data_IF_439308012530
#
_entry.id   IF_439308012530
#
_cell.length_a   1.000
_cell.length_b   1.000
_cell.length_c   1.000
_cell.angle_alpha   90.00
_cell.angle_beta   90.00
_cell.angle_gamma   90.00
#
_symmetry.space_group_name_H-M   'P 1'
#
loop_
_entity.id
_entity.type
_entity.pdbx_description
1 polymer ?
#
# COMPACT_ATOMS: atom_id res chain seq x y z
N UNK A 1 6.65 13.44 8.36
CA UNK A 1 5.61 12.31 9.05
C UNK A 1 4.20 12.64 8.61
N UNK A 2 3.28 11.89 9.04
CA UNK A 2 2.18 12.05 9.12
C UNK A 2 1.74 12.67 10.39
N UNK A 3 0.56 13.66 10.34
CA UNK A 3 0.50 14.47 11.67
C UNK A 3 -1.36 13.57 12.33
N UNK A 4 -1.82 14.18 13.30
CA UNK A 4 -2.74 12.84 14.37
C UNK A 4 -4.01 13.29 13.15
N UNK A 5 -4.10 14.54 13.21
CA UNK A 5 -5.76 14.64 12.00
C UNK A 5 -5.30 13.69 10.53
N UNK A 6 -4.20 13.44 10.19
CA UNK A 6 -4.38 13.11 8.57
C UNK A 6 -4.55 11.42 8.76
N UNK A 7 -3.99 10.88 10.24
CA UNK A 7 -4.51 9.13 10.97
C UNK A 7 -5.88 9.25 10.85
N UNK A 8 -6.32 10.32 12.01
CA UNK A 8 -7.46 10.04 12.17
C UNK A 8 -8.59 10.16 11.41
N UNK A 9 -8.41 11.13 9.71
CA UNK A 9 -9.27 11.63 8.53
C UNK A 9 -9.04 9.85 8.04
N UNK A 10 -8.14 9.05 8.00
CA UNK A 10 -7.99 7.72 7.15
C UNK A 10 -8.97 6.84 7.63
N UNK A 11 -8.76 7.22 9.16
CA UNK A 11 -9.34 6.04 10.18
C UNK A 11 -11.07 6.38 9.75
N UNK A 12 -11.33 7.28 9.56
CA UNK A 12 -12.68 7.70 10.06
C UNK A 12 -13.59 7.71 8.46
N UNK A 13 -12.39 8.22 7.35
CA UNK A 13 -13.36 8.43 6.02
C UNK A 13 -12.89 7.08 5.37
N UNK A 14 -11.43 6.72 5.44
CA UNK A 14 -11.59 5.20 4.12
C UNK A 14 -12.32 4.41 4.39
N UNK A 15 -12.55 3.60 5.59
CA UNK A 15 -13.29 2.70 5.86
C UNK A 15 -14.96 2.90 5.63
N UNK A 16 -15.23 3.72 5.26
CA UNK A 16 -17.01 4.29 5.07
C UNK A 16 -16.47 4.14 3.18
N UNK A 17 -15.74 4.05 2.47
CA UNK A 17 -14.86 4.32 0.85
C UNK A 17 -15.79 2.96 0.70
N UNK A 18 -15.83 1.61 0.99
CA UNK A 18 -16.28 0.55 0.52
C UNK A 18 -16.95 -0.18 1.38
N UNK A 19 -17.88 -0.99 1.14
CA UNK A 19 -18.95 -2.23 1.81
C UNK A 19 -18.13 -3.69 1.59
N UNK A 20 -16.81 -3.89 0.60
CA UNK A 20 -16.71 -4.82 0.46
C UNK A 20 -15.43 -5.26 1.36
N UNK A 21 -15.67 -6.60 2.39
CA UNK A 21 -15.42 -6.69 3.27
C UNK A 21 -12.97 -7.16 3.19
N UNK A 22 -12.84 -7.78 1.80
CA UNK A 22 -11.86 -7.54 1.53
C UNK A 22 -10.73 -6.73 1.43
N UNK A 23 -11.65 -4.99 0.97
CA UNK A 23 -10.97 -4.25 1.14
C UNK A 23 -10.99 -3.35 2.63
N UNK A 24 -11.74 -3.48 3.45
CA UNK A 24 -11.69 -3.22 4.91
C UNK A 24 -10.77 -4.43 5.37
N UNK A 25 -10.45 -5.51 5.25
CA UNK A 25 -9.26 -6.27 5.62
C UNK A 25 -8.22 -5.84 5.12
N UNK A 26 -7.65 -5.48 3.89
CA UNK A 26 -6.50 -5.10 3.11
C UNK A 26 -6.06 -3.45 4.26
N UNK A 27 -6.82 -3.18 4.54
CA UNK A 27 -6.57 -1.68 5.07
C UNK A 27 -6.16 -2.15 6.42
N UNK A 28 -6.85 -2.95 7.09
CA UNK A 28 -6.83 -3.19 8.36
C UNK A 28 -5.48 -3.96 8.50
N UNK A 29 -5.08 -5.06 7.45
CA UNK A 29 -3.67 -5.22 6.98
C UNK A 29 -2.43 -4.36 7.07
N UNK A 30 -2.71 -3.84 6.24
CA UNK A 30 -1.79 -2.27 6.15
C UNK A 30 -1.44 -1.68 7.51
N UNK A 31 -2.38 -1.27 7.81
CA UNK A 31 -2.06 -0.49 9.21
C UNK A 31 -1.13 -1.12 10.56
N UNK A 32 -1.97 -2.70 10.89
CA UNK A 32 -1.40 -3.73 11.75
C UNK A 32 0.00 -3.86 11.17
N UNK A 33 0.58 -3.68 9.87
CA UNK A 33 1.42 -4.45 9.01
C UNK A 33 1.34 -6.06 9.65
N UNK A 34 0.35 -6.74 9.23
CA UNK A 34 0.05 -8.14 9.40
C UNK A 34 0.86 -9.04 8.66
N UNK A 35 1.04 -8.57 7.21
CA UNK A 35 1.77 -9.44 6.60
C UNK A 35 3.64 -9.40 6.99
N UNK A 36 3.74 -10.44 7.86
CA UNK A 36 5.12 -10.88 8.42
C UNK A 36 6.12 -10.96 7.46
N UNK A 37 7.10 -10.10 7.53
CA UNK A 37 8.43 -9.53 6.45
C UNK A 37 8.96 -10.98 6.93
N UNK A 38 10.38 -11.39 5.45
CA UNK A 38 11.12 -12.09 5.79
C UNK A 38 11.97 -12.08 7.21
N UNK A 39 12.57 -10.50 7.50
CA UNK A 39 13.22 -10.25 8.44
C UNK A 39 12.58 -10.15 10.18
N UNK A 40 11.46 -10.33 9.93
CA UNK A 40 10.88 -10.53 10.95
C UNK A 40 11.03 -12.31 11.20
N UNK A 41 10.46 -12.92 9.97
CA UNK A 41 10.16 -14.37 10.12
C UNK A 41 11.83 -14.88 10.37
N UNK A 42 12.71 -14.68 9.74
CA UNK A 42 13.89 -15.23 10.04
C UNK A 42 14.42 -15.10 11.69
N UNK A 43 14.13 -14.03 12.45
CA UNK A 43 14.34 -13.98 14.00
C UNK A 43 13.63 -15.35 15.14
N UNK A 44 12.28 -15.52 14.00
CA UNK A 44 11.79 -16.49 14.58
C UNK A 44 12.03 -18.04 14.36
N UNK A 45 12.66 -18.19 13.23
CA UNK A 45 12.75 -19.50 12.39
C UNK A 45 14.19 -19.12 11.96
N UNK A 46 15.76 -19.54 12.29
CA UNK A 46 16.81 -19.51 12.12
C UNK A 46 17.19 -19.85 10.56
N UNK A 47 16.29 -21.14 10.32
CA UNK A 47 16.58 -21.72 9.06
C UNK A 47 16.17 -20.70 7.64
N UNK A 48 15.32 -19.68 8.18
CA UNK A 48 14.68 -18.82 7.11
C UNK A 48 15.61 -17.20 6.82
N UNK A 49 15.55 -17.12 5.82
CA UNK A 49 16.66 -16.31 5.05
C UNK A 49 15.62 -14.79 5.38
N UNK A 50 16.39 -13.59 5.64
CA UNK A 50 16.04 -12.68 6.07
C UNK A 50 15.83 -11.65 4.76
N UNK A 51 16.32 -12.17 3.41
CA UNK A 51 16.13 -10.92 2.62
C UNK A 51 14.36 -11.30 2.21
N UNK A 52 14.44 -10.17 1.12
CA UNK A 52 13.35 -9.07 0.48
C UNK A 52 13.20 -10.94 -0.30
N UNK A 53 11.53 -11.07 -0.74
CA UNK A 53 11.79 -12.35 -1.47
C UNK A 53 11.18 -11.90 -3.06
N UNK A 54 11.11 -10.25 -2.99
CA UNK A 54 11.30 -9.80 -4.66
C UNK A 54 12.40 -9.12 -5.33
N UNK A 55 13.36 -8.61 -4.29
CA UNK A 55 14.44 -8.44 -4.74
C UNK A 55 16.12 -9.38 -4.56
N UNK A 56 15.23 -10.60 -3.57
CA UNK A 56 16.80 -11.57 -2.69
C UNK A 56 17.79 -11.10 -2.42
N UNK A 57 18.28 -9.48 -2.35
CA UNK A 57 19.41 -8.95 -2.08
C UNK A 57 19.62 -8.17 -0.90
N UNK A 58 18.25 -7.11 -0.71
CA UNK A 58 18.14 -6.41 0.71
C UNK A 58 17.52 -6.98 2.00
N UNK A 59 17.69 -6.40 3.20
CA UNK A 59 16.82 -7.18 4.32
C UNK A 59 15.25 -6.99 4.25
N UNK A 60 14.60 -8.14 3.80
CA UNK A 60 12.92 -7.69 3.91
C UNK A 60 11.97 -7.38 4.94
N UNK A 61 12.33 -5.86 5.15
CA UNK A 61 11.28 -5.54 5.74
C UNK A 61 10.07 -5.03 5.50
N UNK A 62 8.91 -5.19 6.03
CA UNK A 62 8.03 -4.42 5.69
C UNK A 62 8.30 -3.56 5.31
N UNK A 63 8.18 -2.25 5.25
CA UNK A 63 8.54 -0.74 4.31
C UNK A 63 9.37 -1.35 3.17
N UNK A 64 10.32 -2.23 3.38
CA UNK A 64 11.29 -2.56 2.51
C UNK A 64 10.38 -3.25 1.10
N UNK A 65 9.46 -4.09 1.54
CA UNK A 65 8.72 -5.47 0.80
C UNK A 65 7.65 -4.47 -0.03
N UNK A 66 6.80 -3.38 1.05
CA UNK A 66 5.75 -2.72 0.34
C UNK A 66 6.38 -1.34 -0.18
N UNK A 67 7.38 -0.89 -0.19
CA UNK A 67 7.94 0.36 -1.08
C UNK A 67 9.63 0.73 -1.24
N UNK A 68 10.42 0.71 -0.14
CA UNK A 68 11.39 0.42 -0.89
C UNK A 68 12.14 -0.25 -1.98
N UNK A 69 11.76 -1.21 -2.23
CA UNK A 69 12.50 -2.60 -2.83
C UNK A 69 12.33 -1.74 -4.29
N UNK A 70 13.24 -1.79 -4.92
CA UNK A 70 13.19 -1.29 -6.17
C UNK A 70 11.98 -2.19 -6.84
N UNK A 71 11.72 -3.19 -7.01
CA UNK A 71 10.54 -4.53 -7.94
C UNK A 71 9.26 -3.71 -7.59
N UNK A 72 9.20 -3.42 -5.95
CA UNK A 72 7.88 -2.65 -6.03
C UNK A 72 8.06 -1.15 -6.24
N UNK A 73 8.88 -0.59 -5.86
CA UNK A 73 8.93 0.73 -7.02
C UNK A 73 8.22 0.63 -8.64
N UNK A 74 9.09 0.27 -9.13
CA UNK A 74 8.58 -0.40 -11.01
C UNK A 74 6.63 -0.82 -10.90
N UNK A 75 6.04 -1.23 -10.00
CA UNK A 75 5.40 -1.55 -10.04
C UNK A 75 4.24 -0.78 -9.43
N UNK A 76 4.53 -0.05 -8.42
CA UNK A 76 3.77 1.19 -8.34
C UNK A 76 3.92 2.33 -8.86
N UNK A 77 4.71 2.76 -9.57
CA UNK A 77 5.02 3.19 -10.51
C UNK A 77 4.21 3.21 -12.09
N UNK A 78 3.98 1.89 -12.24
CA UNK A 78 2.90 1.39 -13.15
C UNK A 78 1.68 1.31 -12.86
N UNK A 79 1.47 1.31 -11.42
CA UNK A 79 -0.16 1.72 -11.81
C UNK A 79 -0.07 3.14 -10.80
N UNK A 80 0.48 4.10 -10.62
CA UNK A 80 0.57 5.25 -10.79
C UNK A 80 0.09 6.22 -12.52
N UNK A 81 0.77 5.36 -13.41
CA UNK A 81 0.40 6.01 -14.58
C UNK A 81 -0.26 5.60 -15.31
N UNK A 82 -1.35 3.60 -14.66
CA UNK A 82 -2.41 4.07 -15.10
C UNK A 82 -3.80 4.61 -14.44
N UNK A 83 -3.71 5.04 -13.36
CA UNK A 83 -4.20 5.82 -12.42
C UNK A 83 -4.33 7.39 -13.26
N UNK A 84 -3.22 8.10 -13.88
CA UNK A 84 -3.17 8.70 -14.90
C UNK A 84 -3.71 8.69 -16.00
N UNK A 85 -3.64 7.86 -16.50
CA UNK A 85 -4.02 7.37 -18.12
C UNK A 85 -5.92 7.26 -17.76
N UNK A 86 -6.60 7.05 -16.89
CA UNK A 86 -7.93 6.93 -16.10
C UNK A 86 -8.64 7.65 -15.97
N UNK A 87 -8.18 8.91 -14.71
CA UNK A 87 -8.24 9.72 -14.01
C UNK A 87 -8.06 10.73 -14.63
N UNK A 88 -6.74 11.18 -15.85
CA UNK A 88 -6.00 12.29 -15.70
C UNK A 88 -5.79 13.25 -14.69
N UNK A 89 -5.83 12.81 -13.71
CA UNK A 89 -4.84 13.01 -12.50
C UNK A 89 -3.97 12.38 -11.70
N UNK A 90 -1.92 13.02 -11.72
CA UNK A 90 -1.11 12.02 -11.33
C UNK A 90 -0.97 12.71 -9.64
N UNK A 91 -1.23 11.55 -8.94
CA UNK A 91 -1.02 11.15 -7.95
C UNK A 91 0.80 11.24 -7.60
N UNK A 92 1.14 11.73 -6.72
CA UNK A 92 2.52 11.73 -5.50
C UNK A 92 2.68 10.30 -5.39
N UNK A 93 3.99 9.96 -6.08
CA UNK A 93 4.40 8.82 -5.55
C UNK A 93 4.69 8.33 -3.70
N UNK A 94 4.17 8.61 -3.00
CA UNK A 94 4.56 8.69 -1.83
C UNK A 94 3.70 7.43 -0.99
N UNK A 95 4.60 6.83 -0.28
CA UNK A 95 3.93 5.88 0.61
C UNK A 95 2.41 5.99 1.40
N UNK A 96 2.19 7.07 1.52
CA UNK A 96 1.09 7.57 2.45
C UNK A 96 0.18 7.25 1.38
N UNK A 97 0.38 7.71 -0.13
CA UNK A 97 -0.90 7.47 -1.14
C UNK A 97 -1.32 6.08 -1.25
N UNK A 98 -0.10 5.78 -1.70
CA UNK A 98 -0.19 4.17 -1.93
C UNK A 98 -0.64 2.75 -1.35
N UNK A 99 0.04 2.88 0.05
CA UNK A 99 0.12 2.07 0.89
C UNK A 99 -1.10 2.30 2.14
N UNK A 100 -1.66 3.65 2.21
CA UNK A 100 -2.74 4.13 3.03
C UNK A 100 -4.04 4.49 2.50
N UNK A 101 -4.02 4.74 1.35
CA UNK A 101 -5.39 5.06 0.57
C UNK A 101 -5.16 6.86 0.51
N UNK A 102 -4.00 7.65 1.24
CA UNK A 102 -4.31 9.46 1.60
C UNK A 102 -4.00 9.70 0.12
N UNK A 103 -5.28 10.22 -0.05
CA UNK A 103 -5.36 10.98 -1.48
C UNK A 103 -5.46 12.70 -1.17
N UNK A 104 -4.84 13.44 -1.02
CA UNK A 104 -4.83 14.58 -1.22
C UNK A 104 -5.44 15.46 -2.21
N UNK A 105 -5.93 16.55 -2.12
CA UNK A 105 -5.90 17.62 -3.02
C UNK A 105 -8.03 17.26 -3.43
N UNK A 106 -8.33 17.95 -4.43
CA UNK A 106 -9.36 18.13 -4.38
C UNK A 106 -9.82 17.32 -5.94
N UNK A 107 -10.85 16.34 -5.77
CA UNK A 107 -11.37 15.11 -6.41
C UNK A 107 -12.93 15.22 -6.48
N UNK A 108 -13.60 14.87 -7.22
CA UNK A 108 -14.76 14.02 -7.18
C UNK A 108 -14.55 13.20 -6.59
N UNK A 109 -15.72 12.57 -5.79
CA UNK A 109 -16.22 11.70 -4.99
C UNK A 109 -15.59 10.33 -5.71
N UNK A 110 -16.40 9.94 -7.35
CA UNK A 110 -16.04 9.20 -8.09
C UNK A 110 -14.79 8.61 -8.71
N UNK A 111 -14.08 9.95 -8.52
CA UNK A 111 -12.76 9.77 -8.69
C UNK A 111 -11.94 9.07 -7.82
N UNK A 112 -12.50 9.94 -6.37
CA UNK A 112 -11.41 9.56 -4.99
C UNK A 112 -11.83 7.51 -5.22
N UNK A 113 -12.99 7.70 -5.38
CA UNK A 113 -13.44 6.04 -4.77
C UNK A 113 -13.06 4.91 -5.62
N UNK A 114 -12.82 5.47 -7.09
CA UNK A 114 -12.21 4.43 -8.30
C UNK A 114 -10.80 4.55 -8.06
N UNK A 115 -10.20 5.40 -7.31
CA UNK A 115 -8.51 5.25 -6.99
C UNK A 115 -8.36 4.69 -5.95
N UNK A 116 -9.30 4.72 -4.53
CA UNK A 116 -8.76 3.90 -3.87
C UNK A 116 -9.62 2.34 -4.09
N UNK A 117 -10.31 2.17 -4.68
CA UNK A 117 -10.59 0.49 -5.44
C UNK A 117 -9.24 0.28 -6.03
N UNK A 118 -8.95 0.77 -7.02
CA UNK A 118 -7.23 0.66 -7.45
C UNK A 118 -6.51 0.54 -6.71
N UNK A 119 -5.90 1.41 -5.59
CA UNK A 119 -4.81 1.02 -4.69
C UNK A 119 -4.96 0.02 -3.46
N UNK A 120 -6.30 -0.16 -3.33
CA UNK A 120 -6.43 -1.20 -2.74
C UNK A 120 -6.52 -2.84 -3.32
N UNK A 121 -7.13 -2.94 -4.78
CA UNK A 121 -6.71 -4.16 -5.44
C UNK A 121 -5.09 -4.39 -5.86
N UNK A 122 -4.51 -3.60 -5.91
CA UNK A 122 -3.37 -2.95 -6.16
C UNK A 122 -2.19 -4.15 -4.55
N UNK A 123 -2.90 -3.55 -3.67
CA UNK A 123 -2.16 -3.72 -2.54
C UNK A 123 -2.17 -5.72 -2.20
N UNK A 124 -3.56 -5.56 -2.59
CA UNK A 124 -4.15 -7.26 -2.44
C UNK A 124 -3.24 -8.69 -3.34
N UNK A 125 -3.17 -7.68 -4.90
CA UNK A 125 -1.92 -8.33 -5.72
C UNK A 125 -0.67 -8.42 -5.45
N UNK A 126 0.18 -7.23 -4.82
CA UNK A 126 1.35 -7.57 -4.67
C UNK A 126 1.38 -8.18 -3.29
N UNK A 127 0.55 -8.37 -2.52
CA UNK A 127 1.04 -9.43 -1.34
C UNK A 127 0.67 -11.05 -1.64
N UNK A 128 -0.54 -11.13 -2.88
CA UNK A 128 -0.05 -12.95 -3.39
C UNK A 128 1.22 -12.83 -4.29
N UNK A 129 2.10 -11.87 -4.67
CA UNK A 129 3.45 -11.79 -5.54
C UNK A 129 4.48 -12.18 -4.55
#
# INVERSE_FOLDING_TARGET
>A
NIILDEWEKIWTENWKLTLLTAFKENQYKMFYRWHLAPARLAKMYPTLKPECLKCKYKKGTFFHMWWQCAEVKKYWKKIQRWIFEMTKYKLKLKPQTFLLGMIKGNLSREKRYLIVHILTAARITLAQD
#
